data_IF_221097273549
#
_entry.id   IF_221097273549
#
_cell.length_a   1.000
_cell.length_b   1.000
_cell.length_c   1.000
_cell.angle_alpha   90.00
_cell.angle_beta   90.00
_cell.angle_gamma   90.00
#
_symmetry.space_group_name_H-M   'P 1'
#
loop_
_entity.id
_entity.type
_entity.pdbx_description
1 polymer ?
#
# COMPACT_ATOMS: atom_id res chain seq x y z
N UNK A 1 -28.75 -12.80 -24.09
CA UNK A 1 -27.43 -12.81 -23.57
C UNK A 1 -27.08 -11.38 -23.79
N UNK A 2 -27.10 -10.73 -22.98
CA UNK A 2 -26.19 -9.24 -22.61
C UNK A 2 -25.01 -9.32 -21.64
N UNK A 3 -24.41 -9.67 -21.23
CA UNK A 3 -23.27 -9.49 -20.08
C UNK A 3 -22.28 -10.48 -20.94
N UNK A 4 -21.86 -11.48 -21.54
CA UNK A 4 -21.02 -12.15 -22.03
C UNK A 4 -20.41 -11.44 -23.35
N UNK A 5 -20.01 -10.89 -23.65
CA UNK A 5 -19.44 -10.18 -25.64
C UNK A 5 -19.66 -11.63 -26.19
N UNK A 6 -19.64 -11.63 -27.72
CA UNK A 6 -19.12 -12.70 -28.33
C UNK A 6 -17.73 -13.04 -28.42
N UNK A 7 -17.01 -13.67 -27.49
CA UNK A 7 -15.80 -13.85 -27.37
C UNK A 7 -15.73 -15.50 -28.18
N UNK A 8 -15.01 -15.29 -29.34
CA UNK A 8 -14.64 -16.86 -29.11
C UNK A 8 -14.51 -16.82 -31.37
N UNK A 9 -14.89 -16.22 -31.76
CA UNK A 9 -14.84 -16.43 -33.62
C UNK A 9 -13.91 -16.27 -34.17
N UNK A 10 -13.66 -17.02 -35.27
CA UNK A 10 -12.78 -17.46 -35.89
C UNK A 10 -12.24 -18.75 -35.64
N UNK A 11 -11.30 -19.53 -36.30
CA UNK A 11 -10.52 -21.03 -36.65
C UNK A 11 -9.58 -20.97 -35.17
N UNK A 12 -9.29 -20.19 -35.21
CA UNK A 12 -7.81 -19.84 -33.69
C UNK A 12 -8.40 -18.83 -32.37
N UNK A 13 -9.66 -18.28 -32.40
CA UNK A 13 -9.90 -17.35 -30.81
C UNK A 13 -10.56 -17.71 -29.62
N UNK A 14 -9.63 -18.23 -29.21
CA UNK A 14 -10.69 -19.17 -27.71
C UNK A 14 -10.50 -17.44 -26.77
N UNK A 15 -11.90 -17.44 -26.94
CA UNK A 15 -12.57 -16.33 -25.51
C UNK A 15 -12.67 -16.97 -24.47
N UNK A 16 -12.09 -16.35 -22.92
CA UNK A 16 -12.19 -16.76 -22.36
C UNK A 16 -12.99 -15.56 -21.16
N UNK A 17 -14.00 -15.77 -20.55
CA UNK A 17 -14.83 -14.94 -19.92
C UNK A 17 -15.02 -15.65 -18.39
N UNK A 18 -14.33 -14.78 -17.02
CA UNK A 18 -14.45 -15.02 -16.04
C UNK A 18 -15.09 -13.99 -14.91
N UNK A 19 -16.49 -14.59 -14.60
CA UNK A 19 -16.89 -13.93 -13.73
C UNK A 19 -16.78 -14.06 -12.21
N UNK A 20 -17.14 -13.51 -11.37
CA UNK A 20 -16.82 -13.23 -9.81
C UNK A 20 -18.59 -12.90 -8.97
N UNK A 21 -18.81 -14.37 -9.00
CA UNK A 21 -20.32 -14.16 -8.41
C UNK A 21 -20.10 -14.32 -6.65
N UNK A 22 -21.05 -13.62 -5.73
CA UNK A 22 -20.74 -13.73 -4.51
C UNK A 22 -22.20 -14.89 -4.56
N UNK A 23 -21.33 -15.81 -3.16
CA UNK A 23 -22.28 -17.10 -2.70
C UNK A 23 -23.67 -16.54 -2.36
N UNK A 24 -23.80 -15.20 -1.82
CA UNK A 24 -25.34 -15.17 -1.26
C UNK A 24 -25.67 -13.67 -1.66
N UNK A 25 -26.30 -13.27 -2.75
CA UNK A 25 -26.92 -11.57 -2.94
C UNK A 25 -28.14 -10.88 -2.21
N UNK A 26 -27.50 -10.14 -1.31
CA UNK A 26 -28.23 -9.29 -0.95
C UNK A 26 -29.85 -9.20 -1.13
N UNK A 27 -30.37 -9.54 -2.80
CA UNK A 27 -31.16 -8.70 -3.25
C UNK A 27 -31.60 -9.64 -3.90
N UNK A 28 -31.24 -10.91 -4.56
CA UNK A 28 -31.17 -11.77 -5.10
C UNK A 28 -31.80 -13.62 -4.54
N UNK A 29 -32.25 -14.13 -6.07
CA UNK A 29 -32.24 -15.70 -5.26
C UNK A 29 -30.97 -16.20 -4.57
N UNK A 30 -30.65 -16.44 -3.73
CA UNK A 30 -30.02 -17.85 -3.08
C UNK A 30 -29.78 -19.22 -2.89
N UNK A 31 -31.33 -19.50 -3.25
CA UNK A 31 -31.25 -21.34 -3.45
C UNK A 31 -32.22 -21.62 -4.62
N UNK A 32 -31.99 -22.63 -5.01
CA UNK A 32 -32.25 -23.34 -6.24
C UNK A 32 -34.17 -23.22 -6.27
N UNK A 33 -35.08 -23.23 -4.94
CA UNK A 33 -36.18 -23.22 -4.66
C UNK A 33 -36.43 -21.50 -5.00
N UNK A 34 -36.14 -20.97 -5.31
CA UNK A 34 -36.30 -19.22 -4.83
C UNK A 34 -36.84 -19.75 -6.79
N UNK A 35 -36.45 -20.45 -7.67
CA UNK A 35 -36.51 -20.02 -9.02
C UNK A 35 -38.40 -20.73 -9.35
N UNK A 36 -39.12 -19.99 -9.61
CA UNK A 36 -40.33 -20.06 -10.02
C UNK A 36 -40.70 -21.51 -10.75
N UNK A 37 -39.41 -22.23 -11.29
CA UNK A 37 -39.75 -23.39 -12.41
C UNK A 37 -38.80 -24.45 -12.31
N UNK A 38 -38.31 -25.26 -12.07
CA UNK A 38 -37.38 -26.05 -11.44
C UNK A 38 -37.59 -27.24 -12.66
N UNK A 39 -39.23 -26.85 -13.13
CA UNK A 39 -39.40 -27.74 -13.52
C UNK A 39 -39.86 -28.31 -15.41
N UNK A 40 -39.80 -27.04 -15.69
CA UNK A 40 -40.34 -26.13 -16.77
C UNK A 40 -39.84 -26.06 -17.88
N UNK A 41 -39.37 -27.23 -18.70
CA UNK A 41 -39.37 -27.56 -20.21
C UNK A 41 -40.51 -27.46 -20.82
N UNK A 42 -41.54 -27.03 -20.56
CA UNK A 42 -42.56 -27.42 -21.53
C UNK A 42 -44.11 -26.64 -20.90
N UNK A 43 -43.49 -25.28 -20.42
CA UNK A 43 -44.93 -24.41 -20.50
C UNK A 43 -44.42 -22.40 -20.65
N UNK A 44 -43.00 -22.93 -21.47
CA UNK A 44 -42.55 -21.18 -22.32
C UNK A 44 -42.62 -20.55 -21.29
N UNK A 45 -41.90 -20.89 -20.08
CA UNK A 45 -41.87 -19.55 -19.12
C UNK A 45 -39.90 -18.70 -19.70
N UNK A 46 -40.29 -17.83 -20.22
CA UNK A 46 -39.28 -16.59 -19.98
C UNK A 46 -39.06 -16.39 -18.96
N UNK A 47 -37.74 -16.72 -18.76
CA UNK A 47 -37.04 -16.46 -17.32
C UNK A 47 -36.78 -14.49 -17.69
N UNK A 48 -36.76 -13.46 -16.66
CA UNK A 48 -36.57 -12.44 -16.20
C UNK A 48 -34.85 -12.15 -16.48
N UNK A 49 -33.98 -11.80 -17.27
CA UNK A 49 -32.95 -11.28 -16.94
C UNK A 49 -31.94 -11.06 -15.65
N UNK A 50 -32.94 -10.86 -14.79
CA UNK A 50 -32.19 -10.78 -13.30
C UNK A 50 -32.35 -12.67 -12.94
N UNK A 51 -33.22 -13.37 -12.91
CA UNK A 51 -33.49 -14.95 -12.99
C UNK A 51 -31.75 -15.64 -13.65
N UNK A 52 -31.33 -14.63 -14.25
CA UNK A 52 -30.43 -15.41 -14.94
C UNK A 52 -29.14 -15.12 -14.15
N UNK A 53 -29.04 -13.97 -13.78
CA UNK A 53 -27.83 -13.72 -12.94
C UNK A 53 -27.99 -14.09 -11.45
N UNK A 54 -29.19 -14.59 -11.03
CA UNK A 54 -28.55 -15.09 -9.86
C UNK A 54 -28.74 -16.68 -9.88
N UNK A 55 -29.21 -16.83 -10.98
CA UNK A 55 -29.02 -18.46 -11.50
C UNK A 55 -27.34 -18.88 -11.52
N UNK A 56 -26.53 -18.47 -12.10
CA UNK A 56 -25.42 -18.22 -12.40
C UNK A 56 -24.31 -17.87 -11.19
N UNK A 57 -25.02 -17.28 -9.68
CA UNK A 57 -24.19 -16.88 -8.93
C UNK A 57 -24.69 -18.54 -7.76
N UNK A 58 -25.91 -19.14 -7.95
CA UNK A 58 -26.15 -20.47 -7.04
C UNK A 58 -25.81 -21.71 -7.21
N UNK A 59 -25.85 -21.77 -8.39
CA UNK A 59 -25.24 -23.19 -9.14
C UNK A 59 -23.25 -23.35 -9.65
N UNK A 60 -22.73 -24.14 -8.95
CA UNK A 60 -21.33 -24.15 -9.71
C UNK A 60 -20.93 -23.83 -10.57
N UNK A 61 -22.27 -24.46 -11.87
CA UNK A 61 -21.71 -24.68 -13.30
C UNK A 61 -22.54 -23.74 -13.95
N UNK A 62 -23.00 -22.70 -13.48
CA UNK A 62 -23.78 -21.76 -14.74
C UNK A 62 -24.53 -22.17 -15.46
N UNK A 63 -25.49 -23.17 -14.40
CA UNK A 63 -26.28 -24.02 -14.83
C UNK A 63 -28.01 -22.54 -15.30
N UNK A 64 -27.73 -22.02 -16.09
CA UNK A 64 -28.79 -20.99 -16.65
C UNK A 64 -28.78 -22.26 -17.73
N UNK A 65 -30.66 -22.17 -17.05
CA UNK A 65 -31.56 -23.48 -16.96
C UNK A 65 -32.22 -22.92 -18.59
N UNK A 66 -32.04 -22.80 -19.89
CA UNK A 66 -32.09 -22.93 -21.02
C UNK A 66 -32.34 -24.76 -20.92
N UNK A 67 -33.96 -24.85 -21.03
CA UNK A 67 -33.96 -26.45 -21.13
C UNK A 67 -33.40 -26.36 -22.98
N UNK A 68 -33.09 -27.84 -23.21
CA UNK A 68 -32.04 -28.16 -24.28
C UNK A 68 -33.87 -28.22 -25.48
N UNK A 69 -35.02 -27.65 -24.79
CA UNK A 69 -35.92 -27.56 -25.97
C UNK A 69 -36.10 -26.08 -25.85
N UNK A 70 -35.58 -25.11 -25.70
CA UNK A 70 -35.64 -23.95 -25.56
C UNK A 70 -35.10 -23.82 -27.20
N UNK A 71 -36.07 -22.86 -28.10
CA UNK A 71 -35.79 -22.71 -29.10
C UNK A 71 -34.66 -21.71 -29.60
N UNK A 72 -34.45 -21.05 -28.75
CA UNK A 72 -33.28 -20.33 -28.75
C UNK A 72 -31.95 -20.68 -28.39
N UNK A 73 -31.64 -21.64 -27.64
CA UNK A 73 -30.64 -22.76 -27.39
C UNK A 73 -30.65 -23.30 -28.90
N UNK A 74 -31.41 -24.02 -29.48
CA UNK A 74 -31.27 -24.60 -30.73
C UNK A 74 -30.85 -23.52 -32.02
N UNK A 75 -31.30 -22.33 -32.33
CA UNK A 75 -30.91 -21.13 -32.85
C UNK A 75 -29.50 -20.85 -32.73
N UNK A 76 -29.29 -20.74 -31.69
CA UNK A 76 -27.50 -20.56 -31.09
C UNK A 76 -26.92 -21.21 -31.21
N UNK A 77 -26.93 -22.86 -31.10
CA UNK A 77 -26.40 -24.04 -31.68
C UNK A 77 -25.84 -23.95 -33.44
N UNK A 78 -26.85 -23.85 -33.85
CA UNK A 78 -27.56 -23.80 -35.47
C UNK A 78 -26.54 -22.79 -35.89
N UNK A 79 -26.31 -21.49 -35.33
CA UNK A 79 -25.18 -19.94 -35.33
C UNK A 79 -24.28 -20.74 -35.28
N UNK A 80 -23.62 -21.13 -34.62
CA UNK A 80 -22.05 -21.34 -33.78
C UNK A 80 -21.35 -22.55 -34.64
N UNK A 81 -22.88 -23.56 -35.08
CA UNK A 81 -22.26 -24.63 -36.49
C UNK A 81 -21.77 -23.73 -37.77
N UNK A 82 -22.44 -22.72 -38.06
CA UNK A 82 -22.78 -22.14 -39.30
C UNK A 82 -21.13 -21.18 -39.19
N UNK A 83 -21.00 -20.62 -37.73
CA UNK A 83 -20.04 -19.63 -38.00
C UNK A 83 -18.64 -20.55 -37.27
N UNK A 84 -18.65 -21.52 -37.27
CA UNK A 84 -17.48 -22.65 -36.84
C UNK A 84 -16.39 -22.62 -35.99
N UNK A 85 -17.53 -22.34 -34.96
CA UNK A 85 -17.25 -22.37 -33.10
C UNK A 85 -16.94 -23.90 -33.18
N UNK A 86 -16.21 -24.09 -32.30
CA UNK A 86 -15.89 -25.31 -31.70
C UNK A 86 -16.80 -26.34 -31.00
N UNK A 87 -16.69 -27.61 -31.17
CA UNK A 87 -18.07 -28.25 -30.36
C UNK A 87 -18.11 -27.88 -28.69
N UNK A 88 -19.27 -27.77 -28.14
CA UNK A 88 -19.48 -27.13 -26.83
C UNK A 88 -18.97 -28.22 -26.30
N UNK A 89 -18.45 -28.16 -25.14
CA UNK A 89 -17.89 -29.20 -24.10
C UNK A 89 -18.72 -28.71 -22.84
N UNK A 90 -19.86 -28.09 -22.87
CA UNK A 90 -20.70 -27.61 -21.73
C UNK A 90 -21.28 -28.77 -20.97
N UNK A 91 -21.76 -29.14 -19.83
CA UNK A 91 -22.81 -29.97 -19.45
C UNK A 91 -23.64 -30.40 -19.71
N UNK A 92 -24.08 -29.01 -20.38
CA UNK A 92 -25.88 -29.40 -21.32
C UNK A 92 -25.54 -29.83 -22.41
N UNK A 93 -24.48 -30.47 -23.25
CA UNK A 93 -23.84 -30.38 -24.51
C UNK A 93 -23.17 -31.51 -24.09
N UNK A 94 -22.73 -32.13 -23.18
CA UNK A 94 -21.54 -33.38 -23.33
C UNK A 94 -21.90 -33.69 -21.54
N UNK A 95 -22.43 -34.93 -21.15
CA UNK A 95 -22.58 -35.38 -20.03
C UNK A 95 -21.13 -35.21 -18.97
N UNK A 96 -19.94 -34.96 -19.75
CA UNK A 96 -18.31 -36.00 -19.14
C UNK A 96 -18.04 -34.66 -18.62
N UNK A 97 -17.82 -33.68 -18.58
CA UNK A 97 -17.07 -32.39 -18.01
C UNK A 97 -17.92 -32.59 -16.55
N UNK A 98 -17.69 -33.29 -15.44
CA UNK A 98 -17.42 -33.25 -14.74
C UNK A 98 -16.23 -31.95 -14.51
N UNK A 99 -16.50 -30.63 -13.79
CA UNK A 99 -15.76 -29.84 -13.35
C UNK A 99 -14.32 -29.93 -12.73
N UNK A 100 -12.91 -29.83 -13.88
CA UNK A 100 -12.14 -29.41 -12.89
C UNK A 100 -12.38 -28.76 -11.94
N UNK A 101 -12.47 -29.03 -10.99
CA UNK A 101 -11.73 -28.39 -9.51
C UNK A 101 -10.38 -27.16 -9.86
N UNK A 102 -10.67 -26.32 -10.28
CA UNK A 102 -9.87 -25.89 -10.69
C UNK A 102 -10.07 -24.75 -9.11
N UNK A 103 -9.29 -25.28 -8.49
CA UNK A 103 -8.26 -25.45 -7.04
C UNK A 103 -7.41 -24.27 -7.57
N UNK A 104 -7.67 -22.87 -7.48
CA UNK A 104 -6.87 -21.71 -7.62
C UNK A 104 -6.94 -21.57 -6.34
N UNK A 105 -5.84 -22.00 -5.65
CA UNK A 105 -5.58 -21.24 -4.13
C UNK A 105 -5.30 -19.70 -4.27
N UNK A 106 -6.33 -19.02 -4.48
CA UNK A 106 -6.05 -17.61 -4.42
C UNK A 106 -5.01 -17.03 -3.38
N UNK A 107 -3.54 -17.23 -3.32
CA UNK A 107 -3.07 -17.08 -2.27
C UNK A 107 -2.93 -15.61 -1.59
N UNK A 108 -3.56 -15.74 -0.46
CA UNK A 108 -4.13 -14.87 0.63
C UNK A 108 -2.47 -13.85 1.08
N UNK A 109 -2.40 -13.06 0.12
CA UNK A 109 -0.79 -12.42 0.39
C UNK A 109 -0.59 -11.12 1.69
N UNK A 110 0.11 -11.53 2.23
CA UNK A 110 -0.43 -11.05 3.52
C UNK A 110 0.09 -9.61 3.05
N UNK A 111 -0.48 -8.47 3.80
CA UNK A 111 -0.16 -7.48 3.82
C UNK A 111 0.88 -6.78 3.65
N UNK A 112 1.56 -6.44 2.22
CA UNK A 112 2.70 -5.85 2.17
C UNK A 112 3.56 -4.82 3.01
N UNK A 113 4.28 -4.66 3.91
CA UNK A 113 4.97 -4.58 4.58
C UNK A 113 4.75 -2.57 4.93
N UNK A 114 4.05 -2.33 5.37
CA UNK A 114 3.72 -0.76 5.41
C UNK A 114 4.64 0.61 4.74
N UNK A 115 5.88 0.16 4.52
CA UNK A 115 7.01 1.09 4.40
C UNK A 115 6.64 1.40 3.03
N UNK A 116 6.20 1.19 2.01
CA UNK A 116 6.17 1.16 0.44
C UNK A 116 4.60 1.75 0.49
N UNK A 117 4.26 2.80 0.75
CA UNK A 117 2.52 3.75 0.76
C UNK A 117 2.57 3.92 -1.11
N UNK A 118 1.48 4.42 -1.13
CA UNK A 118 0.96 4.83 -2.42
C UNK A 118 1.80 5.90 -2.87
N UNK A 119 2.22 6.50 -1.95
CA UNK A 119 2.79 7.75 -1.78
C UNK A 119 4.57 7.71 -2.71
N UNK A 120 5.18 6.86 -2.26
CA UNK A 120 6.74 6.17 -2.67
C UNK A 120 7.04 6.56 -3.91
N UNK A 121 6.19 6.25 -5.08
CA UNK A 121 6.24 6.60 -6.53
C UNK A 121 6.43 8.17 -6.98
N UNK A 122 5.62 9.11 -6.46
CA UNK A 122 5.60 10.55 -6.33
C UNK A 122 6.78 11.44 -5.44
N UNK A 123 7.52 10.91 -4.20
CA UNK A 123 8.37 11.91 -4.18
C UNK A 123 9.79 11.93 -5.11
N UNK A 124 10.27 13.34 -5.25
CA UNK A 124 11.63 13.23 -5.69
C UNK A 124 12.57 12.39 -5.28
N UNK A 125 12.49 11.24 -6.12
CA UNK A 125 14.11 10.39 -5.53
C UNK A 125 15.22 10.90 -5.84
N UNK A 126 16.27 10.68 -5.06
CA UNK A 126 17.65 10.99 -5.85
C UNK A 126 18.23 10.76 -6.70
N UNK A 127 19.01 11.68 -7.64
CA UNK A 127 19.22 11.63 -9.07
C UNK A 127 19.34 9.77 -8.90
N UNK A 128 20.76 9.17 -8.58
CA UNK A 128 21.00 8.09 -8.71
C UNK A 128 20.16 6.68 -8.65
N UNK A 129 18.85 6.99 -7.60
CA UNK A 129 17.56 6.04 -7.64
C UNK A 129 16.59 6.03 -8.15
N UNK A 130 16.76 7.51 -9.59
CA UNK A 130 15.87 7.20 -10.81
C UNK A 130 16.64 6.90 -12.20
N UNK A 131 17.86 6.92 -12.05
CA UNK A 131 18.80 6.19 -12.94
C UNK A 131 18.91 5.16 -12.87
N UNK A 132 19.13 4.22 -11.76
CA UNK A 132 18.80 2.90 -11.81
C UNK A 132 17.32 2.27 -12.14
N UNK A 133 16.51 3.07 -11.65
CA UNK A 133 14.76 2.46 -11.81
C UNK A 133 14.62 2.90 -13.51
N UNK A 134 15.50 4.14 -14.47
CA UNK A 134 15.15 4.08 -15.45
C UNK A 134 16.17 3.04 -16.63
N UNK A 135 17.23 2.72 -15.89
CA UNK A 135 17.78 1.58 -16.04
C UNK A 135 17.07 0.15 -15.92
N UNK A 136 16.45 -0.50 -14.93
CA UNK A 136 15.47 -1.64 -14.85
C UNK A 136 13.99 -1.43 -15.73
N UNK A 137 13.82 -0.37 -16.15
CA UNK A 137 12.68 -0.36 -17.40
C UNK A 137 13.24 -0.59 -18.57
N UNK A 138 14.63 -0.37 -18.74
CA UNK A 138 14.86 -0.73 -20.06
C UNK A 138 16.07 -2.11 -20.03
N UNK A 139 16.08 -2.40 -19.00
CA UNK A 139 16.60 -3.97 -19.04
C UNK A 139 15.01 -4.73 -19.03
N UNK A 140 13.94 -4.63 -18.77
CA UNK A 140 13.13 -5.46 -18.83
C UNK A 140 12.64 -5.12 -20.46
N UNK A 141 12.53 -3.70 -21.09
CA UNK A 141 11.83 -3.57 -22.30
C UNK A 141 12.73 -5.00 -22.94
N UNK A 142 14.32 -4.78 -23.54
CA UNK A 142 14.98 -5.40 -23.87
C UNK A 142 14.62 -6.86 -23.45
N UNK A 143 14.51 -7.65 -22.44
CA UNK A 143 14.38 -9.14 -21.71
C UNK A 143 13.10 -9.53 -22.48
N UNK A 144 11.96 -8.54 -22.54
CA UNK A 144 11.00 -8.64 -23.30
C UNK A 144 10.42 -8.91 -24.70
N UNK A 145 11.03 -7.62 -25.42
CA UNK A 145 11.39 -7.86 -26.93
C UNK A 145 12.05 -9.26 -27.42
N UNK A 146 12.80 -10.03 -26.15
CA UNK A 146 13.46 -11.01 -26.60
C UNK A 146 13.05 -12.59 -26.76
N UNK A 147 11.70 -12.36 -25.28
CA UNK A 147 10.82 -13.15 -25.71
C UNK A 147 9.13 -13.40 -26.19
N UNK A 148 9.27 -12.25 -26.47
CA UNK A 148 8.12 -11.65 -27.25
C UNK A 148 8.02 -10.63 -28.18
N UNK A 149 8.21 -11.50 -29.77
CA UNK A 149 8.07 -10.33 -30.82
C UNK A 149 7.13 -9.38 -30.58
N UNK A 150 7.33 -7.96 -31.50
CA UNK A 150 6.46 -6.67 -31.27
C UNK A 150 5.18 -7.40 -31.59
N UNK A 151 4.00 -7.67 -30.00
CA UNK A 151 2.31 -7.37 -30.34
C UNK A 151 2.23 -6.18 -29.44
N UNK A 152 1.37 -5.46 -29.92
CA UNK A 152 0.92 -4.32 -29.68
C UNK A 152 0.41 -4.47 -28.00
N UNK A 153 -0.41 -5.30 -27.69
CA UNK A 153 -1.18 -5.90 -26.58
C UNK A 153 -0.43 -5.93 -25.38
N UNK A 154 0.99 -6.67 -25.39
CA UNK A 154 2.06 -6.53 -24.55
C UNK A 154 2.73 -5.58 -24.43
N UNK A 155 2.51 -4.78 -24.11
CA UNK A 155 3.45 -3.07 -24.20
C UNK A 155 4.17 -3.48 -22.13
N UNK A 156 5.56 -3.77 -22.95
CA UNK A 156 6.75 -3.55 -21.29
C UNK A 156 6.23 -2.77 -20.10
N UNK A 157 5.90 -1.29 -20.64
CA UNK A 157 6.42 -0.52 -19.78
C UNK A 157 4.13 -0.58 -19.44
N UNK A 158 3.60 -1.31 -19.50
CA UNK A 158 2.08 -1.13 -18.73
C UNK A 158 2.57 -2.06 -17.74
N UNK A 159 3.19 -3.21 -17.89
CA UNK A 159 3.63 -4.46 -17.31
C UNK A 159 4.99 -3.96 -16.01
N UNK A 160 5.82 -2.84 -16.47
CA UNK A 160 6.61 -2.97 -15.62
C UNK A 160 7.36 -1.37 -16.30
N UNK A 161 6.53 -0.60 -15.60
CA UNK A 161 7.28 1.11 -15.92
C UNK A 161 7.75 1.69 -14.74
N UNK A 162 8.23 3.20 -14.88
CA UNK A 162 9.29 3.49 -14.22
C UNK A 162 7.96 3.85 -12.45
N UNK A 163 7.15 3.73 -12.20
CA UNK A 163 6.29 3.68 -10.89
C UNK A 163 6.83 2.39 -10.55
N UNK A 164 6.58 1.19 -11.19
CA UNK A 164 6.95 -0.25 -10.46
C UNK A 164 8.80 -0.33 -10.25
N UNK A 165 9.33 0.54 -11.06
CA UNK A 165 10.70 0.42 -11.05
C UNK A 165 11.59 0.97 -10.28
N UNK A 166 10.75 2.13 -9.85
CA UNK A 166 11.13 2.91 -7.96
C UNK A 166 11.05 2.75 -7.05
N UNK A 167 9.67 1.86 -7.48
CA UNK A 167 9.24 1.08 -5.67
C UNK A 167 10.44 -0.33 -5.74
N UNK A 168 10.30 -0.71 -6.73
CA UNK A 168 11.54 -1.63 -6.52
C UNK A 168 13.24 -1.63 -6.08
N UNK A 169 13.44 0.01 -7.06
CA UNK A 169 14.93 0.19 -6.64
C UNK A 169 14.72 0.71 -4.76
N UNK A 170 14.15 1.52 -4.58
CA UNK A 170 14.00 1.78 -3.31
C UNK A 170 13.53 0.59 -2.17
N UNK A 171 12.90 -0.42 -2.31
CA UNK A 171 12.72 -1.88 -1.31
C UNK A 171 14.23 -2.33 -1.28
N UNK A 172 15.34 -2.77 -2.79
CA UNK A 172 15.77 -2.81 -2.51
C UNK A 172 16.96 -2.11 -1.75
N UNK A 173 17.34 -1.11 -1.84
CA UNK A 173 18.12 0.26 -1.09
C UNK A 173 17.46 -0.20 0.32
N UNK A 174 16.64 -0.09 0.77
CA UNK A 174 16.02 -0.67 2.12
C UNK A 174 16.36 -1.79 2.62
N UNK A 175 17.08 -2.57 1.65
CA UNK A 175 17.24 -3.85 2.38
C UNK A 175 15.75 -4.82 2.51
N UNK A 176 14.78 -5.10 1.69
CA UNK A 176 13.93 -5.85 1.37
C UNK A 176 14.41 -7.28 1.30
N UNK A 177 13.82 -7.63 1.66
CA UNK A 177 13.95 -9.47 1.10
C UNK A 177 13.50 -9.54 -0.33
N UNK A 178 13.67 -10.90 -0.74
CA UNK A 178 13.93 -11.42 -2.51
C UNK A 178 12.13 -11.40 -2.45
N UNK A 179 11.37 -11.80 -1.57
CA UNK A 179 10.15 -12.43 -1.70
C UNK A 179 9.15 -10.99 -1.66
N UNK A 180 9.74 -10.02 -0.71
CA UNK A 180 8.88 -8.80 -0.65
C UNK A 180 9.22 -8.24 -2.07
N UNK A 181 10.72 -8.13 -2.90
CA UNK A 181 10.79 -7.53 -4.08
C UNK A 181 9.78 -8.20 -4.88
N UNK A 182 9.68 -9.65 -5.29
CA UNK A 182 9.23 -10.09 -5.91
C UNK A 182 7.05 -9.84 -5.96
N UNK A 183 6.93 -10.25 -4.56
CA UNK A 183 5.65 -9.39 -4.70
C UNK A 183 5.37 -7.52 -4.93
N UNK A 184 6.37 -6.69 -4.84
CA UNK A 184 6.09 -5.51 -5.11
C UNK A 184 6.03 -5.49 -6.78
N UNK A 185 6.65 -6.56 -7.45
CA UNK A 185 6.82 -6.68 -9.00
C UNK A 185 5.06 -7.09 -9.80
N UNK A 186 4.60 -7.53 -8.60
CA UNK A 186 3.20 -8.31 -8.92
C UNK A 186 3.74 -9.48 -9.67
N UNK A 187 4.55 -10.31 -8.89
CA UNK A 187 5.24 -11.94 -9.83
C UNK A 187 5.40 -11.52 -11.22
N UNK A 188 5.65 -12.78 -11.89
CA UNK A 188 6.40 -12.94 -13.24
C UNK A 188 4.91 -13.11 -13.91
N UNK A 189 5.04 -12.32 -15.48
CA UNK A 189 4.00 -11.24 -15.98
C UNK A 189 4.81 -12.31 -17.57
N UNK A 190 6.22 -12.44 -17.84
CA UNK A 190 7.05 -13.68 -18.56
C UNK A 190 7.83 -14.70 -17.29
N UNK A 191 7.80 -16.14 -18.12
CA UNK A 191 8.19 -16.58 -17.01
C UNK A 191 10.00 -16.44 -16.93
N UNK A 192 10.11 -16.43 -15.60
CA UNK A 192 11.71 -16.25 -14.89
C UNK A 192 12.05 -14.25 -15.08
N UNK A 193 11.10 -13.32 -15.49
CA UNK A 193 11.07 -12.22 -15.80
C UNK A 193 11.65 -11.55 -14.14
N UNK A 194 11.32 -11.81 -13.12
CA UNK A 194 11.54 -11.35 -11.67
C UNK A 194 13.27 -12.04 -11.55
N UNK A 195 13.26 -13.50 -11.78
CA UNK A 195 15.05 -13.71 -11.90
C UNK A 195 16.07 -12.95 -13.00
N UNK A 196 16.04 -12.76 -13.93
CA UNK A 196 16.34 -11.98 -14.60
C UNK A 196 16.70 -10.16 -13.99
N UNK A 197 15.56 -9.59 -13.57
CA UNK A 197 15.15 -7.84 -13.01
C UNK A 197 15.97 -8.07 -11.38
N UNK A 198 16.10 -9.35 -10.71
CA UNK A 198 16.76 -9.66 -9.72
C UNK A 198 18.47 -9.52 -10.14
N UNK A 199 18.99 -10.39 -10.98
CA UNK A 199 20.27 -10.55 -11.13
C UNK A 199 20.58 -8.74 -11.78
N UNK A 200 19.95 -8.24 -12.40
CA UNK A 200 20.09 -6.89 -12.77
C UNK A 200 20.38 -6.05 -11.70
N UNK A 201 19.58 -6.20 -10.77
CA UNK A 201 19.69 -5.55 -9.48
C UNK A 201 21.06 -5.54 -8.82
N UNK A 202 21.34 -6.77 -8.75
CA UNK A 202 22.52 -7.59 -8.25
C UNK A 202 23.69 -6.87 -8.83
N UNK A 203 23.56 -6.65 -10.07
CA UNK A 203 24.82 -6.26 -10.78
C UNK A 203 25.13 -4.40 -10.61
N UNK A 204 23.87 -4.25 -11.11
CA UNK A 204 23.97 -2.56 -10.93
C UNK A 204 24.19 -1.89 -9.49
N UNK A 205 23.73 -2.89 -8.09
CA UNK A 205 24.64 -2.38 -7.10
C UNK A 205 26.17 -2.64 -7.03
N UNK A 206 26.62 -3.40 -8.13
CA UNK A 206 28.41 -3.70 -8.15
C UNK A 206 28.78 -2.43 -8.93
N UNK A 207 27.76 -1.90 -9.81
CA UNK A 207 28.82 -0.33 -10.72
C UNK A 207 29.20 0.67 -9.35
N UNK A 208 30.16 1.37 -9.90
CA UNK A 208 30.94 2.01 -9.10
C UNK A 208 30.00 3.57 -8.58
N UNK A 209 29.05 4.15 -9.63
CA UNK A 209 27.75 4.85 -9.55
C UNK A 209 27.06 4.92 -8.22
N UNK A 210 27.09 3.50 -8.13
CA UNK A 210 26.13 2.69 -6.99
C UNK A 210 27.15 2.94 -5.59
N UNK A 211 27.84 2.62 -6.03
CA UNK A 211 28.85 2.99 -4.47
C UNK A 211 28.90 3.94 -4.23
N UNK A 212 29.13 4.66 -4.82
CA UNK A 212 29.80 6.41 -4.86
C UNK A 212 28.42 6.56 -4.29
N UNK A 213 26.94 6.72 -4.61
CA UNK A 213 26.18 7.32 -4.01
C UNK A 213 25.99 6.84 -2.33
N UNK A 214 26.21 5.42 -2.17
CA UNK A 214 26.11 5.11 -0.86
C UNK A 214 27.42 5.64 0.05
N UNK A 215 28.07 5.83 -0.80
CA UNK A 215 29.19 6.86 0.69
C UNK A 215 29.00 7.88 0.32
N UNK A 216 28.32 8.91 -0.37
CA UNK A 216 27.73 9.97 -0.63
C UNK A 216 26.41 10.06 0.75
N UNK A 217 25.79 8.98 0.94
CA UNK A 217 24.95 9.05 1.89
C UNK A 217 25.52 8.84 3.27
N UNK A 218 26.61 7.76 3.30
CA UNK A 218 27.30 7.44 4.38
C UNK A 218 27.94 8.90 5.23
N UNK A 219 28.80 10.03 4.01
CA UNK A 219 29.42 10.90 4.94
C UNK A 219 28.06 11.86 4.95
N UNK A 220 26.95 12.08 4.09
CA UNK A 220 25.66 13.20 4.74
C UNK A 220 25.46 12.45 6.07
N UNK A 221 25.58 11.37 6.30
CA UNK A 221 24.83 10.66 7.76
C UNK A 221 25.84 10.63 9.36
N UNK A 222 26.87 10.65 8.79
CA UNK A 222 27.88 11.26 9.65
C UNK A 222 27.87 12.75 10.32
N UNK A 223 27.85 13.29 9.04
CA UNK A 223 28.03 14.81 9.05
C UNK A 223 26.83 15.50 9.95
N UNK A 224 25.49 14.40 9.64
CA UNK A 224 24.45 15.15 10.65
C UNK A 224 24.56 14.53 11.72
N UNK A 225 25.06 13.08 12.44
CA UNK A 225 25.28 13.09 13.36
C UNK A 225 26.62 14.27 14.39
N UNK A 226 27.54 14.39 13.62
CA UNK A 226 28.73 15.30 14.02
C UNK A 226 27.80 16.50 14.55
N UNK A 227 27.10 17.20 13.65
CA UNK A 227 26.02 18.47 13.80
C UNK A 227 25.46 18.29 14.73
N UNK A 228 24.77 16.90 15.10
CA UNK A 228 23.85 16.80 16.49
C UNK A 228 24.98 16.78 17.46
N UNK A 229 25.86 16.00 17.95
CA UNK A 229 26.90 16.33 18.82
C UNK A 229 27.11 17.61 19.12
N UNK A 230 27.86 18.14 17.71
CA UNK A 230 28.42 19.71 18.54
C UNK A 230 27.40 20.70 18.73
N UNK A 231 26.21 20.49 18.14
CA UNK A 231 24.81 21.31 18.83
C UNK A 231 24.51 21.08 20.29
N UNK A 232 24.48 19.60 20.67
CA UNK A 232 24.49 19.15 21.74
C UNK A 232 25.65 19.98 22.99
N UNK A 233 27.07 19.80 22.72
CA UNK A 233 27.79 20.51 23.37
C UNK A 233 27.95 21.92 23.71
N UNK A 234 27.34 22.53 22.17
CA UNK A 234 27.49 24.07 22.26
C UNK A 234 26.19 24.37 23.30
N UNK A 235 24.77 23.82 23.46
CA UNK A 235 24.01 24.11 23.96
C UNK A 235 23.98 23.62 26.24
N UNK A 236 24.94 22.41 25.83
CA UNK A 236 25.33 22.46 27.44
C UNK A 236 26.69 23.40 27.71
N UNK A 237 27.52 23.86 26.95
CA UNK A 237 28.10 25.43 27.37
C UNK A 237 27.87 26.34 27.83
N UNK A 238 26.89 26.39 27.14
CA UNK A 238 25.87 27.82 27.25
C UNK A 238 24.80 27.62 28.51
N UNK A 239 24.19 26.87 28.52
CA UNK A 239 23.90 25.97 29.58
C UNK A 239 24.55 26.85 32.13
N UNK A 240 26.14 26.59 31.37
CA UNK A 240 27.35 26.22 32.20
C UNK A 240 27.42 27.61 32.52
N UNK A 241 27.52 28.50 31.05
CA UNK A 241 28.28 29.72 30.91
C UNK A 241 26.60 30.90 31.61
N UNK A 242 25.77 30.27 31.75
CA UNK A 242 24.33 31.17 32.70
C UNK A 242 24.46 30.79 33.43
N UNK A 243 24.43 29.85 34.18
CA UNK A 243 24.95 29.35 35.28
C UNK A 243 25.86 30.26 36.41
N UNK A 244 27.11 29.89 35.27
CA UNK A 244 28.10 30.82 36.37
C UNK A 244 28.04 32.06 36.30
N UNK A 245 27.60 32.80 35.43
CA UNK A 245 26.84 34.31 35.35
C UNK A 245 26.08 34.35 36.31
N UNK A 246 24.94 33.55 36.36
CA UNK A 246 23.35 33.77 37.22
C UNK A 246 24.53 33.65 38.76
N UNK A 247 25.33 33.00 39.06
CA UNK A 247 25.73 32.75 40.36
C UNK A 247 26.71 33.78 40.58
N UNK A 248 27.34 34.34 39.73
CA UNK A 248 28.35 35.12 39.60
C UNK A 248 27.38 36.61 40.12
N UNK A 249 26.13 36.75 39.59
CA UNK A 249 25.30 38.19 39.79
C UNK A 249 24.58 38.16 40.94
N UNK A 250 24.20 36.92 41.42
CA UNK A 250 23.75 36.56 43.01
C UNK A 250 25.10 37.08 43.94
N UNK A 251 26.08 36.53 43.92
CA UNK A 251 26.94 37.12 44.87
C UNK A 251 27.32 38.42 44.48
N UNK A 252 27.34 39.04 43.68
CA UNK A 252 27.14 40.95 43.74
C UNK A 252 25.84 41.39 43.96
N UNK A 253 25.44 40.52 43.96
CA UNK A 253 23.60 41.29 44.93
C UNK A 253 24.02 40.99 46.32
N UNK A 254 24.79 40.17 46.98
CA UNK A 254 24.27 39.60 48.33
C UNK A 254 25.63 40.40 48.88
N UNK A 255 26.69 40.81 47.94
CA UNK A 255 27.64 42.08 48.38
C UNK A 255 27.31 43.28 48.77
N UNK A 256 26.53 43.86 47.58
CA UNK A 256 25.93 44.95 47.66
C UNK A 256 24.97 45.45 48.69
N UNK A 257 24.19 44.20 49.13
CA UNK A 257 23.06 43.98 50.16
C UNK A 257 23.41 44.42 51.04
N UNK A 258 25.30 43.91 51.47
CA UNK A 258 25.48 43.73 52.72
C UNK A 258 26.42 44.89 53.09
N UNK A 259 26.96 45.79 51.93
CA UNK A 259 27.51 47.36 51.79
C UNK A 259 26.32 48.36 52.12
N UNK A 260 25.49 48.44 51.88
CA UNK A 260 24.07 49.02 52.25
C UNK A 260 23.14 48.49 53.59
N UNK A 261 24.11 47.84 54.47
CA UNK A 261 23.77 47.53 55.41
C UNK A 261 24.59 48.32 56.83
N UNK A 262 26.00 48.68 56.31
CA UNK A 262 27.18 49.05 56.61
C UNK A 262 26.99 50.83 57.04
N UNK A 263 26.30 51.62 56.30
CA UNK A 263 26.10 53.01 56.55
C UNK A 263 25.75 52.90 58.20
N UNK A 264 26.61 54.20 58.87
CA UNK A 264 26.64 53.97 60.25
C UNK A 264 25.71 54.71 60.33
N UNK A 265 24.47 54.55 61.36
CA UNK A 265 23.63 55.30 61.98
C UNK A 265 24.23 56.63 62.72
N UNK A 266 24.17 57.75 62.19
CA UNK A 266 24.60 58.88 63.47
C UNK A 266 23.19 59.03 64.14
N UNK A 267 23.62 59.57 65.07
CA UNK A 267 22.45 59.44 66.49
C UNK A 267 21.39 60.30 66.47
N UNK A 268 20.68 59.92 67.14
CA UNK A 268 19.15 60.27 66.45
C UNK A 268 17.93 59.50 67.31
N UNK A 269 17.80 60.04 68.85
CA UNK A 269 17.19 59.54 69.86
C UNK A 269 15.46 59.30 69.49
N UNK A 270 14.64 58.76 69.93
CA UNK A 270 13.67 58.52 70.53
C UNK A 270 12.74 59.58 69.82
N UNK A 271 11.28 58.52 69.89
CA UNK A 271 9.58 58.75 69.91
C UNK A 271 9.13 57.31 69.72
N UNK A 272 8.83 57.36 71.07
CA UNK A 272 7.43 56.46 71.29
C UNK A 272 6.24 56.92 70.81
N UNK A 273 5.34 56.25 70.06
CA UNK A 273 3.80 56.35 69.37
C UNK A 273 3.32 55.13 68.93
N UNK A 274 2.22 55.38 70.43
CA UNK A 274 1.47 54.00 70.29
C UNK A 274 0.70 54.04 69.17
N UNK A 275 0.08 52.85 68.26
CA UNK A 275 -1.44 53.19 67.84
C UNK A 275 -1.72 51.86 67.61
N UNK A 276 -3.06 51.79 67.82
CA UNK A 276 -3.94 50.39 68.32
C UNK A 276 -4.78 50.81 66.72
N UNK A 277 -4.73 49.51 65.82
CA UNK A 277 -6.04 49.56 64.55
C UNK A 277 -5.79 47.79 64.31
N UNK A 278 -7.14 46.82 65.23
CA UNK A 278 -7.83 46.21 64.41
C UNK A 278 -7.36 45.65 62.67
N UNK A 279 -7.78 44.45 63.05
CA UNK A 279 -8.18 43.78 61.52
C UNK A 279 -8.55 42.33 61.65
N UNK A 280 -8.75 41.65 61.92
CA UNK A 280 -9.10 40.19 61.78
C UNK A 280 -9.27 39.64 59.98
N UNK A 281 -8.88 38.76 59.54
CA UNK A 281 -8.47 37.22 60.29
C UNK A 281 -8.48 36.90 58.51
N UNK A 282 -8.43 34.80 58.64
CA UNK A 282 -8.45 33.91 57.87
C UNK A 282 -7.68 34.44 56.78
N UNK A 283 -6.85 33.17 56.37
CA UNK A 283 -7.21 31.41 56.50
C UNK A 283 -5.77 30.58 55.63
N UNK A 284 -5.65 29.46 55.91
CA UNK A 284 -4.87 28.46 55.56
C UNK A 284 -5.80 27.94 54.20
N UNK A 285 -4.91 27.69 53.23
CA UNK A 285 -5.24 27.09 51.75
C UNK A 285 -3.84 25.88 52.21
N UNK A 286 -4.29 24.86 52.59
CA UNK A 286 -3.47 23.50 52.19
C UNK A 286 -4.18 22.99 51.09
N UNK A 287 -4.01 22.86 49.94
CA UNK A 287 -4.62 21.74 49.37
C UNK A 287 -3.36 20.90 48.46
N UNK A 288 -3.26 19.37 48.57
CA UNK A 288 -2.76 18.50 48.07
C UNK A 288 -2.52 18.42 46.47
N UNK A 289 -1.86 17.59 45.91
CA UNK A 289 -2.37 16.92 44.91
C UNK A 289 -1.77 15.66 44.76
N UNK A 290 -1.75 14.75 44.58
CA UNK A 290 -0.88 13.19 44.37
C UNK A 290 -2.15 12.38 43.18
N UNK A 291 -1.74 12.03 42.18
CA UNK A 291 -1.92 10.92 41.34
C UNK A 291 -1.02 11.39 40.11
#
# INVERSE_FOLDING_TARGET
>A
MPMIGRCGRGEDNPGLGIMFAETNLRTGKNKISDFPSHQVGLTGYCQPEDDHMDALAITPLGYVLLSNADSNVETEKIQEAQEGFAECLCLNCEQNVMSKELNFEVPFSPPLPSCITKKTGKQSLRNELKTFAAHMVQQLEAFHKSQIPDYPEFNPKNHFGMFKARRMVLAFDEGFSVEHLDRLMGGDAIDGQFKFLKAKLDEYSKTDAWKDYLNALHIEEEELIDNRKNASAARKQEARARRTEGNAETKRQKIAAQADSHHPKTDGSRGRGCGKGIGCGRGRARGSWSS
#
